data_IF_341122646565
#
_entry.id   IF_341122646565
#
_cell.length_a   1.000
_cell.length_b   1.000
_cell.length_c   1.000
_cell.angle_alpha   90.00
_cell.angle_beta   90.00
_cell.angle_gamma   90.00
#
_symmetry.space_group_name_H-M   'P 1'
#
loop_
_entity.id
_entity.type
_entity.pdbx_description
1 polymer ?
#
# COMPACT_ATOMS: atom_id res chain seq x y z
N UNK A 1 25.61 4.94 8.71
CA UNK A 1 24.23 4.58 9.29
C UNK A 1 23.23 4.89 8.75
N UNK A 2 21.96 4.01 8.03
CA UNK A 2 21.05 4.59 7.51
C UNK A 2 19.76 4.93 8.70
N UNK A 3 19.07 6.32 8.10
CA UNK A 3 17.79 6.36 9.59
C UNK A 3 16.80 5.87 8.90
N UNK A 4 15.82 5.61 9.80
CA UNK A 4 14.60 4.61 9.39
C UNK A 4 13.64 5.90 8.26
N UNK A 5 14.09 7.02 8.10
CA UNK A 5 13.45 7.79 7.06
C UNK A 5 14.20 7.32 5.81
N UNK A 6 15.55 7.54 5.67
CA UNK A 6 16.21 6.93 4.45
C UNK A 6 16.03 5.28 3.82
N UNK A 7 15.93 4.51 4.77
CA UNK A 7 15.04 3.36 4.59
C UNK A 7 14.23 3.10 3.89
N UNK A 8 13.07 4.00 4.22
CA UNK A 8 11.76 4.02 3.67
C UNK A 8 12.08 4.22 2.69
N UNK A 9 12.51 5.57 2.26
CA UNK A 9 12.44 6.22 1.14
C UNK A 9 13.32 5.36 -0.22
N UNK A 10 14.52 4.75 0.26
CA UNK A 10 15.31 3.35 -0.41
C UNK A 10 14.10 2.66 -0.76
N UNK A 11 13.73 2.08 0.25
CA UNK A 11 12.79 1.05 0.04
C UNK A 11 11.31 1.24 -1.54
N UNK A 12 10.77 2.38 -1.17
CA UNK A 12 9.93 2.98 -2.01
C UNK A 12 10.42 3.19 -3.38
N UNK A 13 11.64 4.17 -3.53
CA UNK A 13 12.42 4.57 -4.68
C UNK A 13 12.49 2.99 -5.44
N UNK A 14 13.49 2.34 -5.14
CA UNK A 14 13.94 0.76 -5.31
C UNK A 14 12.58 0.52 -6.76
N UNK A 15 11.94 0.29 -5.72
CA UNK A 15 10.35 -0.47 -6.01
C UNK A 15 9.63 0.48 -7.57
N UNK A 16 9.58 1.63 -7.54
CA UNK A 16 9.55 2.66 -8.10
C UNK A 16 10.32 2.88 -9.76
N UNK A 17 11.79 2.83 -9.31
CA UNK A 17 12.25 2.17 -10.48
C UNK A 17 12.17 1.06 -11.20
N UNK A 18 11.48 0.15 -10.37
CA UNK A 18 10.96 -1.67 -11.20
C UNK A 18 9.84 -1.12 -11.73
N UNK A 19 9.11 0.16 -11.70
CA UNK A 19 7.71 0.71 -12.67
C UNK A 19 6.82 0.24 -11.08
N UNK A 20 6.68 0.03 -10.41
CA UNK A 20 5.76 0.08 -9.54
C UNK A 20 5.22 1.58 -9.12
N UNK A 21 4.24 1.71 -9.41
CA UNK A 21 3.20 2.87 -9.06
C UNK A 21 3.35 3.62 -7.08
N UNK A 22 4.09 4.74 -6.58
CA UNK A 22 4.26 4.41 -5.21
C UNK A 22 2.32 5.06 -5.15
N UNK A 23 2.38 4.56 -4.16
CA UNK A 23 0.65 5.15 -3.22
C UNK A 23 1.10 5.39 -1.66
N UNK A 24 0.74 6.81 -1.19
CA UNK A 24 0.48 6.84 -0.47
C UNK A 24 -0.20 5.90 0.67
N UNK A 25 0.49 5.75 2.25
CA UNK A 25 -0.14 5.13 3.39
C UNK A 25 -1.93 5.00 3.36
N UNK A 26 -2.36 4.11 3.69
CA UNK A 26 -3.88 4.27 4.13
C UNK A 26 -4.17 5.18 5.12
N UNK A 27 -5.81 5.01 5.35
CA UNK A 27 -6.20 5.36 6.87
C UNK A 27 -5.67 4.25 7.73
N UNK A 28 -5.37 4.62 9.22
CA UNK A 28 -5.68 3.24 10.02
C UNK A 28 -6.98 2.55 10.23
N UNK A 29 -8.00 3.57 10.01
CA UNK A 29 -9.55 3.35 10.18
C UNK A 29 -9.55 2.70 8.49
N UNK A 30 -10.56 1.08 8.65
CA UNK A 30 -10.73 0.72 7.22
C UNK A 30 -11.94 1.19 7.00
N UNK A 31 -12.18 1.59 5.69
CA UNK A 31 -12.92 1.65 4.54
C UNK A 31 -14.75 0.80 5.12
N UNK A 32 -15.56 1.33 4.88
CA UNK A 32 -16.93 1.10 5.81
C UNK A 32 -17.53 0.33 5.45
N UNK A 33 -16.89 -0.31 4.21
CA UNK A 33 -17.65 -1.44 4.01
C UNK A 33 -16.32 -3.06 4.26
N UNK A 34 -15.45 -2.27 5.05
CA UNK A 34 -14.97 -3.75 5.92
C UNK A 34 -15.46 -3.58 7.45
N UNK A 35 -16.34 -4.43 7.75
CA UNK A 35 -16.90 -4.57 8.98
C UNK A 35 -16.65 -5.20 10.06
N UNK A 36 -15.46 -6.20 9.72
CA UNK A 36 -14.51 -7.07 10.08
C UNK A 36 -13.20 -6.94 10.96
N UNK A 37 -12.92 -6.10 10.48
CA UNK A 37 -11.50 -5.37 10.47
C UNK A 37 -11.69 -4.06 11.37
N UNK A 38 -11.03 -3.95 12.61
CA UNK A 38 -11.06 -2.95 13.85
C UNK A 38 -9.78 -1.64 13.13
N UNK A 39 -8.58 -2.43 12.56
CA UNK A 39 -7.51 -1.29 12.08
C UNK A 39 -7.23 -1.76 11.08
N UNK A 40 -6.20 -1.04 10.07
CA UNK A 40 -5.07 -1.82 9.21
C UNK A 40 -3.99 -2.04 9.51
N UNK A 41 -4.31 -3.46 9.10
CA UNK A 41 -2.95 -4.26 10.07
C UNK A 41 -1.83 -4.23 8.84
N UNK A 42 -1.87 -4.76 7.48
CA UNK A 42 -1.03 -4.69 6.47
C UNK A 42 -1.28 -3.79 5.16
N UNK A 43 -0.12 -3.23 4.54
CA UNK A 43 -0.65 -2.96 3.05
C UNK A 43 -1.30 -3.61 2.19
N UNK A 44 -1.60 -5.07 2.30
CA UNK A 44 -2.32 -5.07 1.50
C UNK A 44 -3.87 -5.13 1.28
N UNK A 45 -3.96 -4.92 2.99
CA UNK A 45 -5.71 -4.89 3.04
C UNK A 45 -6.49 -3.63 2.53
N UNK A 46 -5.58 -2.42 2.04
CA UNK A 46 -6.26 -1.32 1.55
C UNK A 46 -6.61 -1.97 -0.35
N UNK A 47 -5.26 -2.77 -0.66
CA UNK A 47 -5.72 -3.51 -1.93
C UNK A 47 -6.48 -4.73 -2.01
N UNK A 48 -7.35 -5.12 -1.15
CA UNK A 48 -8.04 -6.33 -1.12
C UNK A 48 -9.19 -6.33 -2.11
N UNK A 49 -9.87 -5.56 -2.64
CA UNK A 49 -11.20 -5.16 -3.69
C UNK A 49 -10.28 -5.61 -4.99
N UNK A 50 -9.02 -4.66 -5.00
CA UNK A 50 -8.09 -4.74 -6.47
C UNK A 50 -7.90 -6.84 -6.78
N UNK A 51 -7.33 -6.80 -5.74
CA UNK A 51 -7.20 -8.67 -5.80
C UNK A 51 -8.46 -9.28 -5.95
N UNK A 52 -9.23 -9.01 -5.52
CA UNK A 52 -10.51 -9.50 -5.74
C UNK A 52 -11.20 -9.66 -6.75
N UNK A 53 -10.61 -8.31 -7.73
CA UNK A 53 -11.65 -8.10 -9.31
C UNK A 53 -12.60 -7.38 -8.95
N UNK A 54 -12.56 -6.58 -7.64
CA UNK A 54 -14.16 -6.07 -7.62
C UNK A 54 -13.86 -4.21 -7.88
N UNK A 55 -12.71 -4.04 -7.82
CA UNK A 55 -11.99 -2.95 -8.32
C UNK A 55 -11.19 -2.85 -9.16
N UNK A 56 -10.95 -1.94 -10.56
CA UNK A 56 -9.80 -1.65 -11.10
C UNK A 56 -8.74 -1.15 -10.75
N UNK A 57 -7.65 -2.16 -10.60
CA UNK A 57 -6.50 -1.21 -9.84
C UNK A 57 -6.08 -0.40 -10.56
N UNK A 58 -5.15 0.90 -10.26
CA UNK A 58 -4.86 2.12 -10.50
C UNK A 58 -3.35 1.72 -11.45
N UNK A 59 -2.96 0.32 -11.27
CA UNK A 59 -1.52 0.47 -12.12
C UNK A 59 -1.40 -1.42 -11.79
N UNK A 60 -0.74 -1.70 -12.53
CA UNK A 60 -0.12 -3.47 -12.96
C UNK A 60 1.08 -3.71 -11.54
N UNK A 61 1.50 -2.63 -11.00
CA UNK A 61 2.88 -3.14 -9.72
C UNK A 61 2.04 -1.65 -8.77
N UNK A 62 2.01 -1.89 -7.60
CA UNK A 62 2.34 -0.87 -6.58
C UNK A 62 3.22 -1.35 -5.48
N UNK A 63 3.59 -0.22 -4.92
CA UNK A 63 4.38 0.28 -3.65
C UNK A 63 4.16 0.83 -2.69
N UNK A 64 4.07 0.68 -1.27
CA UNK A 64 3.54 1.20 -0.64
C UNK A 64 4.41 0.77 0.83
N UNK A 65 4.22 1.91 2.02
CA UNK A 65 4.77 1.64 3.34
C UNK A 65 3.50 2.19 4.43
N UNK A 66 2.93 1.14 4.47
CA UNK A 66 1.51 1.25 5.68
C UNK A 66 1.97 1.38 6.88
#
# INVERSE_FOLDING_TARGET
MRTTAELREGFLSFFEEKGHVRRPSASVIPPADDPTTLFIIAGMQPMKRWFLGLEARPAPLVTTSQ
#
